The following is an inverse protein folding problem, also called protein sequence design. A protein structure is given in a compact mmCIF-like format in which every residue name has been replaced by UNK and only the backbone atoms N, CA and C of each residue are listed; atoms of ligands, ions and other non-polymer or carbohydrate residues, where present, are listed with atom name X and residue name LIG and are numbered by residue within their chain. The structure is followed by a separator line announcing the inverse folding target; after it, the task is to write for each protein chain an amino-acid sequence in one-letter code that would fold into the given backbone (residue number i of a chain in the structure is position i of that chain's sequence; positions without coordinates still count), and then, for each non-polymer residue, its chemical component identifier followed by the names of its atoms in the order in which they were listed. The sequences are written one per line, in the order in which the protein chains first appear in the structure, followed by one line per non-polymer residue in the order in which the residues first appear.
data_IF_318105716631
#
_entry.id   IF_318105716631
#
_cell.length_a   1.000
_cell.length_b   1.000
_cell.length_c   1.000
_cell.angle_alpha   90.00
_cell.angle_beta   90.00
_cell.angle_gamma   90.00
#
_symmetry.space_group_name_H-M   'P 1'
#
loop_
_entity.id
_entity.type
_entity.pdbx_description
1 polymer ?
#
# COMPACT_ATOMS: atom_id res chain seq x y z
N UNK A 1 -22.96 33.61 13.14
CA UNK A 1 -22.99 31.95 13.84
C UNK A 1 -22.94 31.20 12.75
N UNK A 2 -23.10 31.46 11.37
CA UNK A 2 -23.16 30.50 10.10
C UNK A 2 -21.41 30.02 9.40
N UNK A 3 -20.33 31.31 9.74
CA UNK A 3 -19.46 31.30 9.08
C UNK A 3 -18.69 30.24 10.60
N UNK A 4 -18.98 30.47 11.56
CA UNK A 4 -18.11 29.43 12.86
C UNK A 4 -18.38 28.06 12.36
N UNK A 5 -19.74 27.13 11.61
CA UNK A 5 -19.75 26.20 11.19
C UNK A 5 -18.72 26.07 10.22
N UNK A 6 -18.83 26.78 9.24
CA UNK A 6 -17.66 26.43 7.72
C UNK A 6 -16.40 26.57 8.15
N UNK A 7 -15.85 27.65 9.62
CA UNK A 7 -14.49 27.31 9.56
C UNK A 7 -14.18 26.17 10.35
N UNK A 8 -15.32 25.50 11.62
CA UNK A 8 -14.80 24.47 12.00
C UNK A 8 -14.81 23.22 10.95
N UNK A 9 -15.82 22.83 9.80
CA UNK A 9 -15.41 22.01 9.10
C UNK A 9 -14.24 22.15 8.03
N UNK A 10 -13.92 23.63 8.29
CA UNK A 10 -12.45 23.56 7.26
C UNK A 10 -11.30 23.45 8.13
N UNK A 11 -11.78 23.18 9.65
CA UNK A 11 -10.30 22.57 10.20
C UNK A 11 -10.19 21.08 10.28
N UNK A 12 -11.57 20.63 10.33
CA UNK A 12 -12.09 19.33 10.46
C UNK A 12 -11.11 18.49 8.75
N UNK A 13 -11.76 19.20 8.07
CA UNK A 13 -11.08 18.58 6.94
C UNK A 13 -9.84 18.50 6.59
N UNK A 14 -8.94 19.35 6.72
CA UNK A 14 -7.50 19.81 6.64
C UNK A 14 -7.00 18.19 7.30
N UNK A 15 -7.46 17.54 8.17
CA UNK A 15 -6.36 16.64 8.62
C UNK A 15 -6.90 15.00 8.01
N UNK A 16 -7.72 14.89 6.98
CA UNK A 16 -8.47 13.62 6.20
C UNK A 16 -7.73 13.49 5.25
N UNK A 17 -6.29 13.76 4.84
CA UNK A 17 -6.11 13.67 3.45
C UNK A 17 -4.62 13.27 3.30
N UNK A 18 -3.87 13.06 4.44
CA UNK A 18 -2.35 12.44 4.43
C UNK A 18 -2.66 11.05 3.93
N UNK A 19 -3.07 10.50 2.51
CA UNK A 19 -2.69 9.31 2.15
C UNK A 19 -1.10 9.44 1.18
N UNK A 20 -0.18 9.77 2.19
CA UNK A 20 1.33 9.53 1.62
C UNK A 20 1.18 8.19 1.01
N UNK A 21 0.97 7.88 0.14
CA UNK A 21 1.30 6.92 -0.84
C UNK A 21 3.11 6.37 -0.58
N UNK A 22 3.52 6.11 0.08
CA UNK A 22 4.79 5.48 0.02
C UNK A 22 5.18 5.02 -0.48
N UNK A 23 6.90 5.63 -1.37
CA UNK A 23 7.24 4.95 -2.64
C UNK A 23 7.77 3.39 -2.09
N UNK A 24 7.52 2.53 -2.86
CA UNK A 24 8.75 1.36 -2.67
C UNK A 24 10.01 0.82 -3.02
N UNK A 25 10.92 0.94 -2.51
CA UNK A 25 12.00 1.07 -2.86
C UNK A 25 12.45 -0.45 -3.12
N UNK A 26 12.68 -1.37 -3.58
CA UNK A 26 13.05 -2.57 -3.54
C UNK A 26 14.28 -2.36 -4.60
N UNK A 27 15.35 -3.42 -4.13
CA UNK A 27 16.56 -4.07 -5.26
C UNK A 27 16.10 -4.94 -6.40
N UNK A 28 16.88 -4.78 -7.28
CA UNK A 28 16.58 -5.98 -8.33
C UNK A 28 16.94 -7.07 -8.14
N UNK A 29 17.19 -7.42 -6.94
CA UNK A 29 17.91 -8.84 -6.66
C UNK A 29 16.44 -10.15 -6.91
N UNK A 30 16.55 -10.68 -7.74
CA UNK A 30 15.29 -11.66 -8.04
C UNK A 30 15.65 -13.14 -7.10
N UNK A 31 14.83 -12.86 -6.28
CA UNK A 31 14.56 -14.01 -5.75
C UNK A 31 12.80 -14.58 -5.87
N UNK A 32 12.41 -15.05 -6.41
CA UNK A 32 10.48 -14.56 -6.91
C UNK A 32 10.26 -15.65 -5.33
N UNK A 33 8.86 -14.81 -5.06
CA UNK A 33 7.73 -15.50 -3.78
C UNK A 33 6.48 -15.64 -5.14
N UNK A 34 5.51 -16.71 -4.59
CA UNK A 34 4.31 -16.81 -5.16
C UNK A 34 3.21 -15.89 -4.48
N UNK A 35 2.63 -15.03 -4.96
CA UNK A 35 1.55 -14.64 -3.75
C UNK A 35 0.13 -15.68 -3.78
N UNK A 36 -0.78 -15.30 -2.52
CA UNK A 36 -2.16 -15.84 -2.78
C UNK A 36 -3.05 -15.35 -3.69
N UNK A 37 -2.98 -14.32 -4.80
CA UNK A 37 -3.09 -14.23 -5.76
C UNK A 37 -3.22 -14.92 -7.29
N UNK A 38 -1.78 -15.59 -7.09
CA UNK A 38 -1.42 -16.84 -7.92
C UNK A 38 -0.71 -15.93 -8.82
N UNK A 39 0.16 -14.89 -8.53
CA UNK A 39 1.25 -14.54 -9.32
C UNK A 39 2.49 -14.45 -8.41
N UNK A 40 3.66 -14.33 -9.89
CA UNK A 40 5.32 -14.38 -8.97
C UNK A 40 5.17 -13.29 -8.87
N UNK A 41 5.97 -12.63 -7.51
CA UNK A 41 6.85 -11.62 -7.35
C UNK A 41 7.97 -11.61 -7.00
N UNK A 42 9.12 -10.88 -8.08
CA UNK A 42 10.05 -10.88 -8.32
C UNK A 42 11.23 -10.80 -6.78
N UNK A 43 10.78 -10.12 -5.95
CA UNK A 43 11.37 -10.69 -4.75
C UNK A 43 9.97 -10.66 -3.74
N UNK A 44 10.73 -10.67 -2.34
CA UNK A 44 9.53 -10.50 -1.08
C UNK A 44 9.17 -8.82 -1.01
N UNK A 45 9.84 -8.48 -1.22
CA UNK A 45 9.62 -6.64 -1.15
C UNK A 45 8.95 -6.02 -2.61
N UNK A 46 8.76 -6.47 -3.01
CA UNK A 46 8.13 -6.52 -4.50
C UNK A 46 6.37 -7.09 -3.83
N UNK A 47 6.22 -8.12 -3.38
CA UNK A 47 5.17 -8.65 -2.56
C UNK A 47 4.29 -7.63 -2.13
N UNK A 48 5.70 -7.00 -0.94
CA UNK A 48 5.05 -6.42 0.17
C UNK A 48 4.68 -5.69 -0.07
N UNK A 49 5.10 -4.76 -1.22
CA UNK A 49 4.75 -3.33 -1.64
C UNK A 49 3.46 -3.62 -2.64
N UNK A 50 2.86 -4.77 -3.28
CA UNK A 50 2.00 -4.49 -3.86
C UNK A 50 0.87 -5.10 -2.71
N UNK A 51 1.26 -5.42 -1.79
CA UNK A 51 -0.01 -5.92 -0.11
C UNK A 51 0.05 -4.38 0.44
N UNK A 52 0.85 -3.64 -0.03
CA UNK A 52 0.26 -1.86 0.61
C UNK A 52 -1.18 -1.35 -0.17
N UNK A 53 -1.24 -2.39 -1.14
CA UNK A 53 -2.48 -1.63 -1.64
C UNK A 53 -2.97 -3.03 -2.20
N UNK A 54 -2.93 -3.94 -1.76
CA UNK A 54 -3.86 -5.32 -1.30
C UNK A 54 -3.71 -5.67 -0.48
N UNK A 55 -4.70 -5.27 0.95
CA UNK A 55 -4.77 -6.27 2.14
C UNK A 55 -4.61 -7.75 2.02
N UNK A 56 -5.44 -8.40 1.38
CA UNK A 56 -5.64 -10.22 0.69
C UNK A 56 -4.62 -10.52 0.30
N UNK A 57 -3.44 -9.57 -0.21
CA UNK A 57 -1.95 -10.60 -0.79
C UNK A 57 -0.76 -10.67 0.39
N UNK A 58 -0.83 -12.19 0.43
CA UNK A 58 0.46 -12.89 1.24
C UNK A 58 0.81 -13.78 0.46
N UNK A 59 2.04 -14.62 1.01
CA UNK A 59 2.95 -15.25 0.54
C UNK A 59 1.98 -16.79 0.01
N UNK A 60 2.09 -17.07 -0.66
CA UNK A 60 1.56 -18.35 -0.87
C UNK A 60 3.15 -19.83 -0.98
N UNK A 61 4.01 -19.55 -1.83
CA UNK A 61 4.72 -20.34 -1.72
C UNK A 61 6.44 -19.18 -2.03
N UNK A 62 7.52 -20.28 -1.62
CA UNK A 62 9.05 -19.35 -1.92
C UNK A 62 8.96 -19.94 -3.62
N UNK A 63 9.47 -18.83 -4.31
CA UNK A 63 9.79 -19.68 -5.56
C UNK A 63 8.98 -19.03 -6.89
N UNK A 64 8.52 -19.42 -7.87
CA UNK A 64 7.73 -18.64 -8.99
C UNK A 64 6.35 -19.64 -8.56
N UNK A 65 5.30 -18.97 -8.64
CA UNK A 65 3.87 -20.02 -9.13
C UNK A 65 4.21 -21.09 -10.25
#
# INVERSE_FOLDING_TARGET
MKYFSLIFVALLAVNFMATTAEPCICTFLYWPMCGSDGKTYPSACDLDCAAKTNPDLTVAKEGEC
#
